data_IF_653782715600
#
_entry.id   IF_653782715600
#
_cell.length_a   1.000
_cell.length_b   1.000
_cell.length_c   1.000
_cell.angle_alpha   90.00
_cell.angle_beta   90.00
_cell.angle_gamma   90.00
#
_symmetry.space_group_name_H-M   'P 1'
#
loop_
_entity.id
_entity.type
_entity.pdbx_description
1 polymer ?
#
# COMPACT_ATOMS: atom_id res chain seq x y z
N UNK A 1 13.41 4.42 32.37
CA UNK A 1 13.65 5.45 31.35
C UNK A 1 14.00 5.28 30.20
N UNK A 2 12.86 5.74 29.13
CA UNK A 2 13.23 5.33 27.91
C UNK A 2 14.56 6.22 26.96
N UNK A 3 15.30 5.31 26.66
CA UNK A 3 16.82 6.17 26.22
C UNK A 3 16.23 6.78 25.40
N UNK A 4 17.45 8.43 25.21
CA UNK A 4 17.76 9.24 24.14
C UNK A 4 17.42 8.25 22.66
N UNK A 5 18.34 7.62 22.88
CA UNK A 5 18.57 6.38 21.72
C UNK A 5 17.05 5.88 20.87
N UNK A 6 16.23 5.66 21.94
CA UNK A 6 15.05 4.95 21.97
C UNK A 6 13.76 5.90 20.84
N UNK A 7 13.82 6.95 21.45
CA UNK A 7 13.04 8.02 21.11
C UNK A 7 13.27 8.35 19.75
N UNK A 8 14.84 8.51 19.68
CA UNK A 8 15.23 8.86 18.24
C UNK A 8 14.75 7.66 16.62
N UNK A 9 15.01 6.44 17.21
CA UNK A 9 14.70 5.98 16.34
C UNK A 9 12.92 5.19 16.00
N UNK A 10 12.15 5.44 17.34
CA UNK A 10 10.40 5.65 17.15
C UNK A 10 10.26 7.02 16.29
N UNK A 11 11.09 8.11 16.40
CA UNK A 11 10.71 9.07 15.83
C UNK A 11 11.36 8.92 13.78
N UNK A 12 12.23 7.98 13.82
CA UNK A 12 12.69 7.93 12.53
C UNK A 12 11.94 6.62 12.10
N UNK A 13 11.36 5.83 12.36
CA UNK A 13 10.71 4.29 12.34
C UNK A 13 8.87 5.29 11.88
N UNK A 14 8.79 6.42 12.71
CA UNK A 14 7.22 6.55 12.08
C UNK A 14 7.93 7.22 11.08
N UNK A 15 8.86 8.39 10.65
CA UNK A 15 8.86 9.31 10.07
C UNK A 15 9.11 8.35 8.67
N UNK A 16 9.94 7.61 8.46
CA UNK A 16 9.78 6.26 7.44
C UNK A 16 8.80 6.07 6.61
N UNK A 17 7.91 5.20 7.62
CA UNK A 17 6.48 5.12 8.04
C UNK A 17 5.77 6.13 7.27
N UNK A 18 5.55 7.08 7.12
CA UNK A 18 5.11 8.12 6.33
C UNK A 18 5.45 8.88 5.20
N UNK A 19 7.03 8.58 4.93
CA UNK A 19 7.62 8.63 3.53
C UNK A 19 7.24 7.37 2.61
N UNK A 20 6.96 6.21 3.82
CA UNK A 20 6.48 5.07 2.30
C UNK A 20 5.10 4.97 2.01
N UNK A 21 4.56 6.02 2.84
CA UNK A 21 2.89 6.38 2.45
C UNK A 21 2.60 7.32 1.62
N UNK A 22 3.61 7.95 1.27
CA UNK A 22 3.81 9.15 -0.12
C UNK A 22 2.59 8.64 -0.87
N UNK A 23 2.01 9.77 -1.30
CA UNK A 23 0.80 8.95 -2.03
C UNK A 23 0.40 10.12 -3.07
N UNK A 24 0.59 10.00 -4.66
CA UNK A 24 -0.01 11.06 -5.61
C UNK A 24 -1.33 10.81 -5.90
N UNK A 25 -2.29 11.07 -6.18
CA UNK A 25 -3.20 10.70 -7.02
C UNK A 25 -3.28 11.82 -8.34
N UNK A 26 -2.50 12.98 -8.80
CA UNK A 26 -2.05 13.39 -9.79
C UNK A 26 -1.22 12.65 -11.08
N UNK A 27 -2.04 12.79 -11.95
CA UNK A 27 -0.70 12.71 -13.18
C UNK A 27 0.58 13.23 -13.17
N UNK A 28 1.67 13.14 -13.69
CA UNK A 28 2.93 13.22 -13.71
C UNK A 28 2.65 14.67 -13.75
N UNK A 29 2.07 15.84 -14.76
CA UNK A 29 2.32 16.78 -15.14
C UNK A 29 2.25 17.69 -14.08
N UNK A 30 1.27 17.37 -13.18
CA UNK A 30 0.81 18.47 -12.00
C UNK A 30 0.62 17.73 -10.62
N UNK A 31 1.65 17.56 -10.33
CA UNK A 31 1.66 17.29 -8.64
C UNK A 31 1.39 18.71 -7.77
N UNK A 32 0.53 18.92 -7.61
CA UNK A 32 -0.46 19.40 -6.14
C UNK A 32 0.19 19.43 -4.75
N UNK A 33 0.07 20.57 -3.65
CA UNK A 33 0.43 20.19 -2.36
C UNK A 33 -1.15 19.15 -1.91
N UNK A 34 -2.04 19.87 -2.42
CA UNK A 34 -3.50 18.67 -2.05
C UNK A 34 -3.51 17.54 -2.45
N UNK A 35 -2.97 17.34 -4.14
CA UNK A 35 -2.88 16.07 -4.45
C UNK A 35 -2.18 14.82 -3.89
N UNK A 36 -1.45 15.43 -2.90
CA UNK A 36 -0.14 14.80 -2.18
C UNK A 36 -0.70 14.09 -1.07
N UNK A 37 -1.63 15.58 -0.23
CA UNK A 37 -1.97 15.23 1.22
C UNK A 37 -3.41 14.29 1.05
N UNK A 38 -4.09 14.35 -0.06
CA UNK A 38 -5.00 13.42 -0.28
C UNK A 38 -4.90 12.17 -0.60
N UNK A 39 -3.66 11.90 -1.34
CA UNK A 39 -3.37 10.45 -2.06
C UNK A 39 -2.67 10.08 -1.19
N UNK A 40 -1.93 10.73 -0.16
CA UNK A 40 -1.51 10.44 1.22
C UNK A 40 -2.19 9.83 2.15
N UNK A 41 -3.48 10.68 2.71
CA UNK A 41 -4.71 10.10 3.29
C UNK A 41 -5.27 8.93 2.55
N UNK A 42 -5.22 9.03 1.73
CA UNK A 42 -6.51 7.70 0.70
C UNK A 42 -5.36 6.60 1.33
N UNK A 43 -4.01 6.45 0.69
CA UNK A 43 -3.12 5.30 1.21
C UNK A 43 -3.12 4.84 2.57
N UNK A 44 -3.16 6.18 3.13
CA UNK A 44 -2.99 5.67 4.90
C UNK A 44 -4.48 4.90 5.31
N UNK A 45 -5.36 5.39 4.47
CA UNK A 45 -7.09 5.04 5.13
C UNK A 45 -7.15 3.16 4.48
N UNK A 46 -6.50 3.06 3.07
CA UNK A 46 -6.84 1.81 2.79
C UNK A 46 -5.67 0.68 3.37
N UNK A 47 -4.69 1.65 3.88
CA UNK A 47 -3.48 0.24 4.56
C UNK A 47 -4.07 -0.07 5.75
N UNK A 48 -4.58 1.32 6.45
CA UNK A 48 -4.86 1.02 8.34
C UNK A 48 -5.71 0.07 8.81
N UNK A 49 -6.52 -0.68 8.00
CA UNK A 49 -7.54 -1.73 8.32
C UNK A 49 -6.78 -3.26 8.44
N UNK A 50 -5.69 -3.50 7.45
CA UNK A 50 -4.60 -4.05 6.90
C UNK A 50 -3.76 -4.53 8.23
N UNK A 51 -3.07 -3.33 8.30
CA UNK A 51 -2.03 -3.01 9.69
C UNK A 51 -2.34 -2.76 10.48
N UNK A 52 -3.44 -2.51 10.85
CA UNK A 52 -3.74 -3.19 12.39
C UNK A 52 -4.43 -4.74 12.62
N UNK A 53 -4.79 -5.58 11.68
CA UNK A 53 -4.94 -6.69 11.03
C UNK A 53 -3.73 -7.14 11.76
N UNK A 54 -3.08 -7.36 10.86
CA UNK A 54 -1.59 -7.82 10.98
C UNK A 54 -0.59 -7.75 12.24
N UNK A 55 -0.74 -6.38 12.83
CA UNK A 55 -0.22 -6.02 14.08
C UNK A 55 -1.24 -6.65 15.31
N UNK A 56 -2.40 -7.39 15.47
CA UNK A 56 -2.71 -7.56 16.32
C UNK A 56 -2.24 -9.04 16.57
N UNK A 57 -2.39 -9.87 14.86
CA UNK A 57 -2.12 -11.05 14.98
C UNK A 57 -0.60 -11.36 15.44
N UNK A 58 0.83 -10.48 14.91
CA UNK A 58 1.83 -10.12 15.43
C UNK A 58 2.20 -10.34 17.37
N UNK A 59 1.37 -9.15 17.70
CA UNK A 59 0.99 -9.14 19.16
C UNK A 59 0.72 -10.44 19.87
N UNK A 60 -0.40 -10.99 19.37
CA UNK A 60 -0.77 -12.06 19.79
C UNK A 60 0.17 -13.29 19.64
N UNK A 61 0.60 -13.59 18.55
CA UNK A 61 2.03 -14.44 18.35
C UNK A 61 3.01 -14.31 19.30
N UNK A 62 3.35 -12.84 19.79
CA UNK A 62 4.55 -12.10 20.78
C UNK A 62 3.90 -12.65 22.17
N UNK A 63 2.81 -12.16 22.56
CA UNK A 63 2.42 -12.47 23.66
C UNK A 63 2.56 -13.98 23.97
N UNK A 64 1.89 -15.32 22.73
CA UNK A 64 1.70 -16.77 23.28
C UNK A 64 3.46 -17.07 23.44
N UNK A 65 4.33 -16.05 23.05
CA UNK A 65 5.67 -16.54 23.11
C UNK A 65 6.18 -15.99 24.45
N UNK A 66 5.94 -15.00 24.78
CA UNK A 66 6.30 -14.48 26.27
C UNK A 66 5.69 -14.78 27.04
N UNK A 67 4.88 -15.83 27.90
CA UNK A 67 3.94 -16.16 28.77
C UNK A 67 2.46 -15.35 28.89
N UNK A 68 1.86 -14.85 27.90
CA UNK A 68 1.09 -14.12 28.04
C UNK A 68 0.94 -12.71 28.65
N UNK A 69 2.37 -12.27 28.68
CA UNK A 69 2.14 -10.89 29.27
C UNK A 69 1.92 -9.78 27.64
N UNK A 70 1.30 -9.21 27.16
CA UNK A 70 1.31 -8.00 26.21
C UNK A 70 2.62 -6.92 26.12
N UNK A 71 3.27 -7.23 25.12
CA UNK A 71 4.26 -6.46 24.99
C UNK A 71 3.67 -4.53 25.05
N UNK A 72 4.76 -4.04 25.56
CA UNK A 72 4.53 -2.69 25.89
C UNK A 72 4.49 -1.64 24.83
N UNK A 73 3.17 -0.39 24.49
CA UNK A 73 2.74 -0.30 23.82
C UNK A 73 4.30 0.62 22.75
N UNK A 74 5.23 1.07 23.00
CA UNK A 74 6.33 1.47 22.37
C UNK A 74 6.96 0.20 21.08
N UNK A 75 6.48 -1.17 21.41
CA UNK A 75 6.94 -2.22 20.40
C UNK A 75 5.69 -2.48 19.62
N UNK A 76 4.41 -2.61 20.51
CA UNK A 76 3.39 -2.47 19.67
C UNK A 76 3.26 -1.20 18.47
N UNK A 77 3.58 -0.07 18.72
CA UNK A 77 3.75 0.84 17.26
C UNK A 77 4.70 0.84 16.75
N UNK A 78 6.06 0.31 17.01
CA UNK A 78 6.75 -0.36 16.41
C UNK A 78 6.69 -1.38 15.28
N UNK A 79 5.99 -2.24 15.83
CA UNK A 79 5.52 -3.27 14.84
C UNK A 79 4.24 -2.94 13.65
N UNK A 80 3.68 -1.92 14.17
CA UNK A 80 2.58 -1.48 13.24
C UNK A 80 3.10 -0.47 12.25
N UNK A 81 4.65 0.30 12.47
CA UNK A 81 5.23 1.19 11.83
C UNK A 81 5.75 -0.06 10.62
N UNK A 82 6.91 -1.08 11.33
CA UNK A 82 7.35 -2.02 10.11
C UNK A 82 5.97 -2.51 9.27
N UNK A 83 5.40 -3.25 9.82
CA UNK A 83 3.97 -3.58 8.39
C UNK A 83 3.76 -2.60 7.87
N UNK A 84 3.18 -1.71 8.35
CA UNK A 84 3.05 -0.47 7.77
C UNK A 84 3.72 0.18 6.54
N UNK A 85 5.00 0.09 6.63
CA UNK A 85 6.06 0.23 5.43
C UNK A 85 6.11 -0.94 4.77
N UNK A 86 6.16 -1.89 5.17
CA UNK A 86 5.97 -3.00 4.25
C UNK A 86 4.81 -2.75 3.10
N UNK A 87 3.55 -2.60 3.79
CA UNK A 87 2.13 -2.22 2.97
C UNK A 87 2.47 -0.86 2.06
N UNK A 88 3.10 0.08 2.63
CA UNK A 88 2.95 1.40 2.02
C UNK A 88 4.15 1.10 0.64
N UNK A 89 5.11 0.58 0.76
CA UNK A 89 6.22 0.00 0.02
C UNK A 89 5.07 -0.47 -1.38
N UNK A 90 4.81 -1.75 -0.91
CA UNK A 90 3.93 -3.00 -2.15
C UNK A 90 2.62 -2.05 -2.60
N UNK A 91 1.76 -1.13 -2.25
CA UNK A 91 0.62 0.01 -2.67
C UNK A 91 1.72 0.80 -3.47
N UNK A 92 2.90 1.28 -3.29
CA UNK A 92 3.29 2.59 -3.82
C UNK A 92 3.62 1.82 -5.36
N UNK A 93 4.55 0.52 -4.99
CA UNK A 93 4.87 -0.24 -6.22
C UNK A 93 4.00 -0.75 -7.18
N UNK A 94 2.96 -0.91 -6.67
CA UNK A 94 1.88 -1.19 -7.40
C UNK A 94 1.22 -0.41 -8.18
N UNK A 95 0.65 0.64 -7.63
CA UNK A 95 0.09 1.76 -8.32
C UNK A 95 1.63 2.43 -9.20
N UNK A 96 2.61 2.49 -8.73
CA UNK A 96 3.57 2.94 -10.31
C UNK A 96 3.43 1.69 -11.49
N UNK A 97 3.40 0.53 -10.77
CA UNK A 97 3.36 -0.21 -12.36
C UNK A 97 2.13 -0.32 -13.01
N UNK A 98 1.43 -0.31 -12.14
CA UNK A 98 -0.43 0.38 -13.01
C UNK A 98 -0.25 1.39 -13.57
N UNK A 99 -0.10 2.75 -13.00
CA UNK A 99 -0.06 4.02 -13.80
C UNK A 99 1.10 3.57 -15.45
N UNK A 100 2.18 2.92 -15.27
CA UNK A 100 2.96 3.04 -16.04
C UNK A 100 2.87 2.00 -16.95
N UNK A 101 1.47 1.17 -16.85
CA UNK A 101 0.73 0.24 -17.90
C UNK A 101 -0.17 1.26 -18.61
N UNK A 102 -0.88 1.93 -17.92
CA UNK A 102 -1.98 2.70 -18.46
C UNK A 102 -1.39 3.55 -19.48
N UNK A 103 -0.40 4.29 -18.69
CA UNK A 103 0.61 4.88 -20.42
C UNK A 103 0.84 4.84 -21.08
N UNK A 104 1.46 3.47 -21.14
CA UNK A 104 1.60 2.51 -22.44
C UNK A 104 0.34 2.26 -23.19
N UNK A 105 -0.75 1.59 -22.34
CA UNK A 105 -2.28 1.33 -23.23
C UNK A 105 -2.93 3.14 -23.64
N UNK A 106 -2.27 4.05 -22.98
CA UNK A 106 -3.36 5.11 -23.99
C UNK A 106 -2.18 5.58 -24.66
N UNK A 107 -1.00 5.35 -25.05
CA UNK A 107 0.37 5.70 -26.22
C UNK A 107 -0.35 4.94 -27.36
N UNK A 108 -0.87 3.51 -27.19
CA UNK A 108 -0.84 2.55 -27.83
C UNK A 108 -2.98 2.75 -28.42
N UNK A 109 -3.22 3.48 -28.40
CA UNK A 109 -4.95 3.29 -27.94
C UNK A 109 -5.74 2.37 -27.84
N UNK A 110 -4.91 1.53 -26.86
CA UNK A 110 -5.59 0.03 -26.34
C UNK A 110 -5.90 0.40 -24.55
N UNK A 111 -6.93 -0.70 -24.64
CA UNK A 111 -7.93 -0.46 -23.40
C UNK A 111 -7.08 -1.64 -22.46
N UNK A 112 -7.27 -1.21 -20.97
CA UNK A 112 -6.42 -2.17 -20.30
C UNK A 112 -6.97 -3.72 -20.33
N UNK A 113 -5.85 -4.12 -20.12
CA UNK A 113 -6.11 -6.14 -20.19
C UNK A 113 -7.37 -6.41 -18.98
N UNK A 114 -7.52 -5.69 -18.00
CA UNK A 114 -8.57 -5.89 -17.05
C UNK A 114 -9.70 -5.36 -17.44
N UNK A 115 -10.31 -4.36 -18.55
CA UNK A 115 -11.01 -4.11 -19.14
C UNK A 115 -11.60 -4.90 -20.65
N UNK A 116 -10.42 -5.84 -21.41
CA UNK A 116 -10.63 -6.15 -21.86
C UNK A 116 -11.31 -7.26 -22.10
N UNK A 117 -11.21 -8.09 -20.74
CA UNK A 117 -12.05 -9.30 -20.44
C UNK A 117 -13.62 -9.17 -20.44
N UNK A 118 -14.02 -7.82 -20.26
CA UNK A 118 -15.66 -7.33 -19.70
C UNK A 118 -16.11 -6.27 -20.44
N UNK A 119 -15.83 -6.35 -22.29
CA UNK A 119 -16.35 -5.55 -23.24
C UNK A 119 -17.95 -6.16 -23.38
N UNK A 120 -18.98 -5.54 -23.25
CA UNK A 120 -20.54 -5.68 -23.35
C UNK A 120 -20.49 -5.52 -24.63
N UNK A 121 -20.24 -6.49 -25.21
CA UNK A 121 -20.25 -6.54 -27.03
C UNK A 121 -19.87 -7.37 -27.86
N UNK A 122 -18.11 -7.86 -27.20
CA UNK A 122 -17.99 -9.01 -27.89
C UNK A 122 -18.50 -10.43 -27.93
N UNK A 123 -19.29 -10.51 -29.20
CA UNK A 123 -19.51 -11.79 -29.51
C UNK A 123 -18.55 -12.88 -29.83
N UNK A 124 -18.48 -14.18 -29.09
CA UNK A 124 -17.59 -15.07 -29.24
C UNK A 124 -17.66 -15.15 -30.53
N UNK A 125 -16.24 -15.06 -31.31
CA UNK A 125 -15.92 -15.28 -32.40
C UNK A 125 -15.71 -16.96 -32.44
N UNK A 126 -16.98 -17.53 -33.58
CA UNK A 126 -16.61 -18.88 -33.52
C UNK A 126 -14.97 -19.05 -33.83
N UNK A 127 -14.77 -20.81 -33.04
CA UNK A 127 -13.12 -21.00 -33.24
C UNK A 127 -12.78 -21.11 -34.62
N UNK A 128 -11.82 -21.02 -35.28
CA UNK A 128 -10.84 -21.03 -37.01
C UNK A 128 -11.16 -22.11 -37.01
N UNK A 129 -11.81 -23.35 -36.42
CA UNK A 129 -11.29 -25.28 -37.01
C UNK A 129 -12.66 -25.43 -37.13
N UNK A 130 -13.33 -24.55 -36.91
CA UNK A 130 -14.97 -25.21 -37.56
C UNK A 130 -15.34 -24.43 -39.23
N UNK A 131 -14.01 -24.76 -39.80
CA UNK A 131 -14.45 -24.39 -41.55
C UNK A 131 -13.80 -25.49 -41.92
#
# INVERSE_FOLDING_TARGET
MKTLREKITFVLTGLAYLAFHLGTNSTVDNISLGSVVSGTVQQLLTTAPYCIGFTIVAVALIRYFTGGKWPPWDRVARIFFTIGIIFGFYFNLYNTGYRAEQERLNREGKKPVSELRFSPGETPRPPSYWA
#
